data_IF_206843152440
#
_entry.id   IF_206843152440
#
_cell.length_a   1.000
_cell.length_b   1.000
_cell.length_c   1.000
_cell.angle_alpha   90.00
_cell.angle_beta   90.00
_cell.angle_gamma   90.00
#
_symmetry.space_group_name_H-M   'P 1'
#
loop_
_entity.id
_entity.type
_entity.pdbx_description
1 polymer ?
#
# COMPACT_ATOMS: atom_id res chain seq x y z
N UNK A 1 31.93 -41.89 18.48
CA UNK A 1 31.94 -40.44 18.24
C UNK A 1 30.29 -40.26 18.67
N UNK A 2 29.59 -39.37 19.44
CA UNK A 2 27.97 -39.67 19.40
C UNK A 2 27.65 -38.74 18.02
N UNK A 3 26.76 -39.05 17.77
CA UNK A 3 26.05 -39.10 16.83
C UNK A 3 25.63 -37.37 16.57
N UNK A 4 25.70 -36.03 15.97
CA UNK A 4 25.23 -34.40 16.41
C UNK A 4 23.97 -34.64 16.64
N UNK A 5 23.28 -35.49 15.66
CA UNK A 5 21.62 -35.18 16.10
C UNK A 5 21.02 -35.80 17.54
N UNK A 6 21.95 -36.67 17.80
CA UNK A 6 21.51 -37.09 19.47
C UNK A 6 21.69 -36.44 20.77
N UNK A 7 23.08 -35.79 20.20
CA UNK A 7 23.82 -34.75 20.81
C UNK A 7 22.74 -33.38 20.82
N UNK A 8 22.24 -33.31 19.69
CA UNK A 8 21.54 -31.79 19.44
C UNK A 8 20.11 -32.12 19.91
N UNK A 9 19.63 -33.11 20.15
CA UNK A 9 18.15 -33.38 21.12
C UNK A 9 18.38 -33.27 22.35
N UNK A 10 19.46 -33.73 22.69
CA UNK A 10 19.77 -33.85 24.40
C UNK A 10 20.10 -32.37 24.94
N UNK A 11 20.46 -31.77 24.22
CA UNK A 11 20.70 -30.44 24.41
C UNK A 11 19.75 -29.86 24.34
N UNK A 12 18.53 -29.93 23.48
CA UNK A 12 17.34 -28.84 23.52
C UNK A 12 16.64 -29.15 24.87
N UNK A 13 16.32 -30.96 25.11
CA UNK A 13 16.22 -31.27 26.23
C UNK A 13 16.15 -30.63 27.45
N UNK A 14 17.61 -30.66 27.60
CA UNK A 14 18.52 -29.88 28.92
C UNK A 14 18.20 -28.70 29.42
N UNK A 15 17.86 -28.06 27.80
CA UNK A 15 17.77 -26.38 28.24
C UNK A 15 15.96 -26.15 28.27
N UNK A 16 14.98 -27.11 28.44
CA UNK A 16 14.18 -27.43 28.83
C UNK A 16 12.70 -27.61 27.61
N UNK A 17 13.53 -28.09 26.40
CA UNK A 17 12.74 -28.21 25.06
C UNK A 17 12.43 -29.66 24.59
N UNK A 18 11.48 -29.93 24.29
CA UNK A 18 11.30 -31.48 23.47
C UNK A 18 10.58 -31.09 22.35
N UNK A 19 10.90 -29.97 21.81
CA UNK A 19 10.70 -29.58 20.28
C UNK A 19 11.77 -28.98 19.97
N UNK A 20 11.87 -28.47 18.92
CA UNK A 20 13.07 -27.61 18.25
C UNK A 20 12.30 -26.14 17.67
N UNK A 21 10.93 -26.34 17.93
CA UNK A 21 10.15 -24.96 17.04
C UNK A 21 10.13 -23.97 18.71
N UNK A 22 10.16 -25.27 19.53
CA UNK A 22 9.56 -23.95 20.48
C UNK A 22 10.99 -23.48 21.29
N UNK A 23 11.93 -24.42 21.34
CA UNK A 23 13.60 -23.84 21.21
C UNK A 23 14.05 -22.66 20.90
N UNK A 24 13.77 -22.86 19.25
CA UNK A 24 13.92 -21.63 18.60
C UNK A 24 13.19 -20.43 19.05
N UNK A 25 12.35 -20.67 19.13
CA UNK A 25 10.91 -19.33 19.02
C UNK A 25 11.33 -19.14 20.47
N UNK A 26 11.61 -19.37 21.59
CA UNK A 26 12.24 -18.92 22.94
C UNK A 26 13.67 -17.95 22.82
N UNK A 27 14.82 -18.86 22.50
CA UNK A 27 15.77 -18.45 21.99
C UNK A 27 16.07 -17.08 21.28
N UNK A 28 15.00 -16.89 20.51
CA UNK A 28 14.64 -15.76 19.45
C UNK A 28 13.84 -15.11 20.34
N UNK A 29 13.02 -14.90 21.73
CA UNK A 29 12.56 -14.15 22.32
C UNK A 29 11.47 -14.02 21.45
N UNK A 30 10.72 -14.80 20.76
CA UNK A 30 9.44 -14.59 20.00
C UNK A 30 8.20 -14.76 20.43
N UNK A 31 7.75 -15.33 21.67
CA UNK A 31 7.45 -15.60 23.11
C UNK A 31 6.73 -14.49 23.90
N UNK A 32 7.86 -13.37 23.67
CA UNK A 32 7.75 -11.93 24.39
C UNK A 32 6.86 -11.24 23.23
N UNK A 33 5.60 -11.01 23.74
CA UNK A 33 4.74 -10.22 22.97
C UNK A 33 5.00 -8.50 23.25
N UNK A 34 5.42 -7.52 22.23
CA UNK A 34 5.95 -6.12 22.66
C UNK A 34 4.18 -5.24 22.71
N UNK A 35 4.13 -4.94 24.03
CA UNK A 35 3.17 -3.95 23.61
C UNK A 35 2.90 -2.82 23.04
N UNK A 36 1.76 -2.68 22.88
CA UNK A 36 1.84 -1.34 21.71
C UNK A 36 1.78 -0.07 22.18
N UNK A 37 2.75 0.77 21.80
CA UNK A 37 3.05 1.86 21.94
C UNK A 37 1.94 3.10 21.38
N UNK A 38 0.86 3.13 21.90
CA UNK A 38 -0.26 4.24 21.58
C UNK A 38 0.21 5.85 21.47
N UNK A 39 1.23 6.12 22.27
CA UNK A 39 1.91 7.56 22.62
C UNK A 39 2.76 7.40 20.97
N UNK A 40 4.02 6.27 20.43
CA UNK A 40 4.16 6.83 19.43
C UNK A 40 3.07 6.51 17.95
N UNK A 41 2.05 5.97 18.13
CA UNK A 41 1.06 5.94 17.24
C UNK A 41 0.37 7.20 17.35
N UNK A 42 0.09 7.81 18.17
CA UNK A 42 -0.01 9.10 18.54
C UNK A 42 0.82 10.05 17.82
N UNK A 43 2.37 10.26 17.84
CA UNK A 43 3.41 10.98 16.60
C UNK A 43 3.33 10.55 15.60
N UNK A 44 3.07 9.68 14.79
CA UNK A 44 2.87 9.05 14.29
C UNK A 44 1.53 9.17 13.14
N UNK A 45 0.45 9.43 13.97
CA UNK A 45 -0.66 10.27 13.23
C UNK A 45 -0.48 11.35 13.31
N UNK A 46 0.05 12.55 14.08
CA UNK A 46 0.22 13.46 14.08
C UNK A 46 1.12 13.81 12.65
N UNK A 47 2.08 13.34 12.70
CA UNK A 47 3.06 13.18 11.72
C UNK A 47 2.54 13.00 10.23
N UNK A 48 1.50 11.90 10.00
CA UNK A 48 0.87 12.24 8.95
C UNK A 48 -0.04 12.90 8.44
N UNK A 49 -0.93 13.77 9.63
CA UNK A 49 -1.44 14.86 9.32
C UNK A 49 -0.24 16.21 9.01
N UNK A 50 0.79 16.62 9.45
CA UNK A 50 1.67 17.36 8.63
C UNK A 50 1.99 17.09 7.60
N UNK A 51 2.44 15.91 6.69
CA UNK A 51 2.49 15.21 5.61
C UNK A 51 1.39 16.05 4.96
N UNK A 52 0.09 15.51 4.92
CA UNK A 52 -0.73 15.71 3.76
C UNK A 52 -0.92 17.41 4.55
N UNK A 53 -0.96 17.85 4.84
CA UNK A 53 -0.77 19.69 5.39
C UNK A 53 0.20 20.56 4.16
N UNK A 54 1.71 19.94 4.06
CA UNK A 54 2.12 20.04 3.10
C UNK A 54 2.30 19.64 1.91
N UNK A 55 1.56 18.45 1.50
CA UNK A 55 1.61 17.86 0.12
C UNK A 55 0.18 18.89 -0.29
N UNK A 56 -0.87 19.34 0.68
CA UNK A 56 -2.03 19.90 -0.09
C UNK A 56 -1.76 21.54 -0.16
N UNK A 57 -0.50 21.75 0.30
CA UNK A 57 -0.05 23.19 0.56
C UNK A 57 0.50 23.19 -0.95
N UNK A 58 1.08 22.41 -1.61
CA UNK A 58 2.14 22.13 -2.90
C UNK A 58 1.22 22.06 -4.70
N UNK A 59 -0.19 21.72 -4.11
CA UNK A 59 -0.68 21.37 -5.50
C UNK A 59 -1.34 22.96 -5.64
N UNK A 60 -1.82 22.65 -6.86
CA UNK A 60 -2.32 23.40 -7.50
C UNK A 60 -3.94 23.78 -6.50
N UNK A 61 -4.14 25.17 -7.36
CA UNK A 61 -5.26 25.64 -5.74
C UNK A 61 -6.33 25.22 -6.34
N UNK A 62 -6.78 24.55 -7.67
CA UNK A 62 -7.69 23.81 -8.36
C UNK A 62 -8.20 22.16 -7.68
N UNK A 63 -7.18 21.58 -7.32
CA UNK A 63 -6.38 20.76 -6.67
C UNK A 63 -6.57 20.54 -5.01
N UNK A 64 -6.52 21.16 -4.25
CA UNK A 64 -6.57 20.97 -2.87
C UNK A 64 -7.59 20.98 -2.04
N UNK A 65 -7.53 20.35 -1.30
CA UNK A 65 -8.52 19.82 -0.52
C UNK A 65 -9.13 20.96 0.84
N UNK A 66 -9.88 21.80 0.53
CA UNK A 66 -10.49 23.15 1.66
C UNK A 66 -10.42 22.74 2.97
N UNK A 67 -10.51 21.52 3.54
CA UNK A 67 -11.65 21.09 4.59
C UNK A 67 -10.19 19.78 5.06
N UNK A 68 -9.07 20.08 4.96
CA UNK A 68 -7.72 19.19 6.24
C UNK A 68 -8.37 18.77 7.54
N UNK A 69 -8.74 19.70 8.22
CA UNK A 69 -9.32 19.37 9.56
C UNK A 69 -10.64 18.40 9.83
N UNK A 70 -12.04 18.74 8.75
CA UNK A 70 -12.38 17.30 8.40
C UNK A 70 -11.92 16.14 7.86
N UNK A 71 -10.94 16.04 6.71
CA UNK A 71 -10.32 14.86 6.14
C UNK A 71 -9.94 14.03 6.99
N UNK A 72 -8.85 14.50 8.07
CA UNK A 72 -8.16 14.16 9.02
C UNK A 72 -8.88 13.56 10.27
N UNK A 73 -9.58 14.42 10.31
CA UNK A 73 -11.09 13.58 11.39
C UNK A 73 -11.62 11.96 10.42
N UNK A 74 -11.96 11.94 9.55
CA UNK A 74 -12.29 11.51 8.67
C UNK A 74 -11.62 9.68 8.10
N UNK A 75 -10.30 10.30 7.92
CA UNK A 75 -9.42 9.27 7.03
C UNK A 75 -8.09 8.84 7.90
N UNK A 76 -8.01 9.35 8.93
CA UNK A 76 -6.63 9.27 9.95
C UNK A 76 -7.52 9.01 11.71
N UNK A 77 -8.16 9.89 11.81
CA UNK A 77 -8.64 9.74 13.35
C UNK A 77 -9.66 8.45 13.15
N UNK A 78 -10.70 8.17 12.64
CA UNK A 78 -11.37 7.21 12.49
C UNK A 78 -10.90 6.01 12.12
N UNK A 79 -10.59 5.52 11.00
CA UNK A 79 -9.87 4.01 10.42
C UNK A 79 -8.96 4.30 11.76
N UNK A 80 -8.28 4.74 12.49
CA UNK A 80 -7.52 4.49 13.70
C UNK A 80 -8.12 3.81 14.66
N UNK A 81 -9.39 4.44 15.29
CA UNK A 81 -10.22 4.35 16.31
C UNK A 81 -10.76 2.99 15.87
N UNK A 82 -11.53 2.76 14.60
CA UNK A 82 -12.10 1.46 15.01
C UNK A 82 -10.76 0.53 14.52
N UNK A 83 -9.89 0.42 13.79
CA UNK A 83 -8.95 -0.82 14.13
C UNK A 83 -8.51 -0.80 15.70
N UNK A 84 -8.14 -0.02 16.47
CA UNK A 84 -8.09 0.16 17.50
C UNK A 84 -9.29 -1.16 18.65
N UNK A 85 -9.94 0.10 18.31
CA UNK A 85 -11.71 -0.86 19.19
C UNK A 85 -11.77 -2.33 18.92
N UNK A 86 -11.42 -2.61 17.73
CA UNK A 86 -11.48 -4.09 17.31
C UNK A 86 -10.40 -4.86 17.55
N UNK A 87 -9.45 -4.61 18.10
CA UNK A 87 -7.98 -5.03 18.50
C UNK A 87 -7.27 -5.71 17.06
N UNK A 88 -7.76 -4.80 16.22
CA UNK A 88 -7.00 -5.00 15.12
C UNK A 88 -5.47 -4.57 14.88
N UNK A 89 -4.93 -3.73 15.12
CA UNK A 89 -3.25 -3.45 15.28
C UNK A 89 -2.48 -4.56 15.71
N UNK A 90 -2.96 -5.15 16.40
CA UNK A 90 -1.93 -6.71 16.79
C UNK A 90 -2.03 -7.37 15.96
N UNK A 91 -3.04 -7.59 15.12
CA UNK A 91 -3.18 -8.62 14.32
C UNK A 91 -2.46 -8.08 12.73
N UNK A 92 -1.96 -6.79 12.71
CA UNK A 92 -1.13 -6.27 11.75
C UNK A 92 0.30 -6.56 11.62
N UNK A 93 0.66 -7.70 10.73
CA UNK A 93 1.81 -8.06 10.65
C UNK A 93 2.57 -7.94 9.19
N UNK A 94 4.03 -8.14 9.30
CA UNK A 94 4.95 -7.62 8.11
C UNK A 94 6.11 -7.61 8.72
N UNK A 95 6.34 -9.03 8.22
CA UNK A 95 7.75 -9.79 8.44
C UNK A 95 8.98 -9.43 9.39
N UNK A 96 8.46 -9.00 10.99
CA UNK A 96 8.75 -9.10 11.80
C UNK A 96 8.22 -7.39 12.19
N UNK A 97 8.30 -6.58 11.41
CA UNK A 97 7.86 -5.15 11.84
C UNK A 97 6.63 -4.90 12.93
N UNK A 98 6.85 -3.74 13.95
CA UNK A 98 5.92 -3.78 15.19
C UNK A 98 4.59 -3.53 14.42
N UNK A 99 3.68 -3.47 14.79
CA UNK A 99 2.30 -3.13 14.35
C UNK A 99 1.93 -2.30 14.17
N UNK A 100 2.62 -1.03 15.07
CA UNK A 100 2.80 0.33 14.99
C UNK A 100 3.06 1.02 13.84
N UNK A 101 3.97 0.43 12.93
CA UNK A 101 5.34 0.53 11.77
C UNK A 101 3.90 0.02 10.74
N UNK A 102 3.38 -1.17 11.14
CA UNK A 102 2.19 -1.61 9.75
C UNK A 102 1.19 -0.51 10.23
N UNK A 103 0.74 -0.35 10.97
CA UNK A 103 -0.44 0.96 11.44
C UNK A 103 0.11 1.66 10.09
N UNK A 104 1.19 2.36 10.61
CA UNK A 104 1.11 3.83 9.77
C UNK A 104 1.58 3.96 8.23
N UNK A 105 2.43 3.01 7.92
CA UNK A 105 2.30 2.44 6.37
C UNK A 105 0.90 2.08 5.97
N UNK A 106 -0.01 1.41 6.38
CA UNK A 106 -0.59 1.18 5.72
C UNK A 106 -2.10 2.83 5.82
N UNK A 107 -2.20 3.24 6.96
CA UNK A 107 -2.94 4.29 7.56
C UNK A 107 -2.65 5.50 6.14
N UNK A 108 -1.23 5.73 6.06
CA UNK A 108 0.00 6.52 5.05
C UNK A 108 -0.86 6.47 3.59
N UNK A 109 -0.81 4.79 3.22
CA UNK A 109 -1.45 4.62 1.65
C UNK A 109 -2.74 4.99 1.84
N UNK A 110 -3.95 4.53 2.62
CA UNK A 110 -5.07 4.69 2.45
C UNK A 110 -5.30 5.79 2.62
N UNK A 111 -4.91 7.09 3.13
CA UNK A 111 -5.36 8.54 3.11
C UNK A 111 -5.02 9.36 2.18
N UNK A 112 -3.50 8.85 1.72
CA UNK A 112 -3.47 9.58 0.22
C UNK A 112 -4.05 8.82 -0.77
N UNK A 113 -4.56 7.49 -1.10
CA UNK A 113 -6.07 7.29 -1.62
C UNK A 113 -6.99 8.30 -1.83
N UNK A 114 -7.31 8.62 -0.38
CA UNK A 114 -8.47 9.31 -0.12
C UNK A 114 -8.48 10.86 -0.57
N UNK A 115 -7.26 11.37 -0.10
CA UNK A 115 -6.43 12.70 -0.61
C UNK A 115 -6.62 13.05 -1.97
N UNK A 116 -6.23 12.12 -3.27
CA UNK A 116 -6.11 12.22 -4.35
C UNK A 116 -7.55 11.67 -4.92
N UNK A 117 -8.32 10.84 -4.43
CA UNK A 117 -9.45 10.32 -5.08
C UNK A 117 -10.70 11.57 -6.07
N UNK A 118 -10.47 12.76 -5.05
CA UNK A 118 -11.19 13.92 -6.26
C UNK A 118 -10.54 14.51 -7.29
N UNK A 119 -9.07 14.18 -6.83
CA UNK A 119 -8.06 14.75 -8.63
C UNK A 119 -8.08 13.91 -9.59
N UNK A 120 -8.01 12.10 -9.09
CA UNK A 120 -8.43 11.06 -10.14
C UNK A 120 -9.73 11.49 -10.59
N UNK A 121 -10.72 11.63 -9.73
CA UNK A 121 -12.01 12.14 -10.70
C UNK A 121 -11.76 12.85 -11.61
N UNK A 122 -11.75 13.96 -11.49
CA UNK A 122 -11.45 14.98 -11.98
C UNK A 122 -10.30 14.55 -13.67
N UNK A 123 -9.40 14.01 -13.48
CA UNK A 123 -8.40 13.15 -14.12
C UNK A 123 -9.25 12.44 -15.14
N UNK A 124 -10.02 11.59 -14.35
CA UNK A 124 -11.02 10.86 -15.80
C UNK A 124 -11.75 11.48 -15.84
N UNK A 125 -12.33 12.96 -15.70
CA UNK A 125 -13.54 13.36 -15.94
C UNK A 125 -14.99 12.53 -16.11
N UNK A 126 -14.80 12.55 -14.36
CA UNK A 126 -16.09 11.43 -14.26
C UNK A 126 -16.57 11.88 -12.63
N UNK A 127 -17.85 12.05 -11.99
CA UNK A 127 -17.99 12.26 -10.41
C UNK A 127 -17.37 11.35 -9.66
N UNK A 128 -16.67 11.85 -8.84
CA UNK A 128 -16.17 11.32 -7.63
C UNK A 128 -17.33 9.96 -6.86
N UNK A 129 -18.26 10.41 -6.74
CA UNK A 129 -19.24 9.54 -6.40
C UNK A 129 -19.64 8.19 -6.95
N UNK A 130 -19.17 8.12 -8.67
CA UNK A 130 -18.78 7.14 -9.44
C UNK A 130 -17.52 5.99 -8.78
N UNK A 131 -16.54 6.40 -8.28
CA UNK A 131 -15.23 5.89 -7.33
C UNK A 131 -15.84 5.43 -6.82
N UNK A 132 -15.96 3.82 -7.33
CA UNK A 132 -15.88 2.52 -6.12
C UNK A 132 -14.60 1.54 -5.14
N UNK A 133 -14.61 2.09 -3.96
CA UNK A 133 -13.85 1.38 -3.64
C UNK A 133 -13.61 0.44 -3.30
N UNK A 134 -13.01 -0.88 -3.95
CA UNK A 134 -12.96 -2.25 -4.48
C UNK A 134 -12.07 -3.21 -3.24
N UNK A 135 -11.25 -2.31 -2.58
CA UNK A 135 -9.86 -2.77 -1.92
C UNK A 135 -10.88 -3.71 -0.60
N UNK A 136 -10.21 -4.96 -0.17
CA UNK A 136 -10.69 -5.54 0.81
C UNK A 136 -10.49 -4.95 1.94
N UNK A 137 -9.66 -4.09 2.25
CA UNK A 137 -8.94 -3.36 3.65
C UNK A 137 -9.52 -1.82 3.75
N UNK A 138 -10.63 -1.51 2.95
CA UNK A 138 -11.52 -0.03 3.38
C UNK A 138 -12.35 0.18 4.03
N UNK A 139 -12.40 -0.85 5.55
CA UNK A 139 -12.60 -0.89 6.43
C UNK A 139 -14.22 -0.28 6.73
N UNK A 140 -14.73 -0.88 5.53
CA UNK A 140 -16.64 -1.09 5.21
C UNK A 140 -17.21 -1.99 6.23
N UNK A 141 -15.95 -3.32 6.60
CA UNK A 141 -16.61 -4.36 7.63
C UNK A 141 -15.51 -4.68 7.94
N UNK A 142 -14.71 -4.66 9.68
CA UNK A 142 -13.94 -4.73 9.83
C UNK A 142 -13.42 -6.34 9.76
N UNK A 143 -14.23 -7.66 9.77
CA UNK A 143 -14.44 -8.68 9.80
C UNK A 143 -14.04 -9.46 8.52
N UNK A 144 -14.39 -8.65 7.50
CA UNK A 144 -13.21 -8.91 5.98
C UNK A 144 -12.39 -8.07 5.96
N UNK A 145 -11.98 -7.40 6.99
CA UNK A 145 -10.74 -6.59 6.78
C UNK A 145 -9.61 -7.30 6.51
N UNK A 146 -8.95 -7.22 5.04
CA UNK A 146 -7.97 -7.76 4.80
C UNK A 146 -7.21 -7.37 4.24
N UNK A 147 -5.77 -7.42 3.82
CA UNK A 147 -4.82 -6.89 2.83
C UNK A 147 -4.48 -7.65 1.75
N UNK A 148 -5.22 -7.34 0.53
CA UNK A 148 -5.07 -8.36 -0.72
C UNK A 148 -4.27 -7.46 -1.74
N UNK A 149 -3.98 -8.32 -3.14
CA UNK A 149 -3.93 -7.47 -4.35
C UNK A 149 -5.03 -7.01 -5.31
N UNK A 150 -5.91 -6.98 -5.09
CA UNK A 150 -7.02 -6.01 -5.46
C UNK A 150 -6.98 -4.62 -5.30
N UNK A 151 -6.88 -4.51 -6.36
CA UNK A 151 -7.30 -2.43 -6.79
C UNK A 151 -7.68 -1.51 -5.86
N UNK A 152 -7.68 -0.26 -5.29
CA UNK A 152 -7.86 0.52 -4.33
C UNK A 152 -9.67 0.56 -4.84
N UNK A 153 -9.53 0.97 -6.27
CA UNK A 153 -10.81 1.62 -7.19
C UNK A 153 -11.32 1.13 -8.34
N UNK A 154 -12.35 1.60 -8.48
CA UNK A 154 -13.22 1.14 -9.71
C UNK A 154 -14.03 2.20 -10.34
N UNK A 155 -14.01 2.50 -11.25
CA UNK A 155 -14.01 3.63 -12.39
C UNK A 155 -15.48 2.99 -13.64
N UNK A 156 -16.16 3.70 -14.02
CA UNK A 156 -16.80 3.51 -15.29
C UNK A 156 -16.30 4.26 -15.66
N UNK A 157 -16.04 4.39 -17.44
CA UNK A 157 -15.62 5.33 -18.11
C UNK A 157 -16.01 4.90 -19.96
N UNK A 158 -16.86 5.39 -20.50
CA UNK A 158 -16.92 5.31 -22.03
C UNK A 158 -17.68 3.99 -22.14
N UNK A 159 -18.04 3.47 -21.12
CA UNK A 159 -18.98 2.04 -21.15
C UNK A 159 -17.84 1.05 -20.66
N UNK A 160 -16.64 1.14 -20.39
CA UNK A 160 -15.58 0.46 -19.87
C UNK A 160 -15.56 0.42 -18.17
N UNK A 161 -15.39 -0.89 -17.91
CA UNK A 161 -15.02 -0.72 -16.16
C UNK A 161 -13.49 -0.70 -16.38
N UNK A 162 -13.05 0.36 -15.44
CA UNK A 162 -11.44 0.30 -15.09
C UNK A 162 -11.51 0.34 -14.06
N UNK A 163 -10.02 -0.78 -13.24
CA UNK A 163 -9.50 -0.45 -12.15
C UNK A 163 -8.26 0.49 -11.85
N UNK A 164 -8.14 0.90 -10.68
CA UNK A 164 -6.89 2.02 -10.58
C UNK A 164 -6.48 1.20 -9.25
N UNK A 165 -5.48 1.20 -9.40
CA UNK A 165 -4.29 1.24 -8.15
C UNK A 165 -3.49 2.22 -7.49
N UNK A 166 -3.77 2.58 -6.39
CA UNK A 166 -3.33 3.71 -6.49
C UNK A 166 -1.52 3.48 -5.76
N UNK A 167 -0.45 3.78 -5.88
CA UNK A 167 0.82 3.11 -5.20
C UNK A 167 1.33 4.87 -4.49
N UNK A 168 2.00 4.93 -3.50
CA UNK A 168 2.60 5.78 -3.10
C UNK A 168 3.81 5.22 -2.25
N UNK A 169 4.82 6.22 -3.17
CA UNK A 169 6.49 6.33 -2.93
C UNK A 169 7.02 7.01 -2.15
N UNK A 170 7.82 7.10 -0.87
CA UNK A 170 7.91 7.92 0.26
C UNK A 170 9.53 8.05 0.05
N UNK A 171 10.22 7.21 -0.83
CA UNK A 171 11.81 7.45 -0.63
C UNK A 171 12.16 7.49 -2.05
N UNK A 172 11.92 7.79 -2.61
CA UNK A 172 12.51 7.40 -4.15
C UNK A 172 12.72 6.53 -4.64
N UNK A 173 12.59 5.30 -4.34
CA UNK A 173 12.62 4.46 -4.99
C UNK A 173 11.16 4.03 -5.39
N UNK A 174 10.78 3.88 -6.82
CA UNK A 174 9.35 3.57 -6.96
C UNK A 174 9.38 2.34 -8.21
N UNK A 175 8.40 1.24 -7.62
CA UNK A 175 8.87 0.02 -7.57
C UNK A 175 7.01 -1.07 -7.66
N UNK A 176 6.59 -1.22 -8.61
CA UNK A 176 5.18 -2.12 -8.75
C UNK A 176 5.51 -3.68 -7.78
N UNK A 177 4.85 -3.93 -7.39
CA UNK A 177 4.99 -5.33 -6.81
C UNK A 177 4.60 -6.45 -7.47
N UNK A 178 5.29 -7.36 -7.87
CA UNK A 178 5.12 -8.16 -9.53
C UNK A 178 3.81 -8.78 -8.89
N UNK A 179 3.55 -9.26 -7.82
CA UNK A 179 1.59 -10.15 -7.56
C UNK A 179 0.98 -8.99 -8.13
N UNK A 180 0.79 -7.16 -7.89
CA UNK A 180 -0.52 -6.61 -8.44
C UNK A 180 0.08 -6.86 -10.08
N UNK A 181 0.96 -6.65 -10.84
CA UNK A 181 0.99 -6.69 -11.71
C UNK A 181 0.37 -7.75 -12.49
N UNK A 182 0.57 -9.54 -11.94
CA UNK A 182 -0.26 -10.94 -12.05
C UNK A 182 -1.65 -10.42 -12.13
N UNK A 183 -1.81 -10.08 -10.69
CA UNK A 183 -3.64 -9.85 -10.34
C UNK A 183 -4.12 -9.00 -11.43
N UNK A 184 -3.40 -8.21 -12.06
CA UNK A 184 -4.26 -7.16 -12.97
C UNK A 184 -4.55 -7.66 -14.65
N UNK A 185 -3.48 -8.63 -14.98
CA UNK A 185 -3.33 -9.46 -15.94
C UNK A 185 -4.38 -10.44 -16.36
N UNK A 186 -4.45 -11.11 -14.68
CA UNK A 186 -5.71 -12.20 -14.34
C UNK A 186 -6.85 -11.66 -14.30
N UNK A 187 -7.04 -10.61 -14.02
CA UNK A 187 -8.41 -9.71 -14.20
C UNK A 187 -8.79 -9.35 -16.00
N UNK A 188 -7.44 -8.91 -16.33
CA UNK A 188 -7.87 -8.52 -17.69
C UNK A 188 -8.59 -9.45 -18.29
N UNK A 189 -7.64 -10.69 -18.42
CA UNK A 189 -8.16 -11.67 -19.38
C UNK A 189 -9.03 -12.41 -18.76
N UNK A 190 -9.98 -12.69 -17.38
CA UNK A 190 -10.82 -13.02 -17.03
C UNK A 190 -12.01 -12.51 -17.34
N UNK A 191 -12.51 -11.20 -16.97
CA UNK A 191 -13.23 -10.44 -17.20
C UNK A 191 -13.10 -8.96 -17.72
N UNK A 192 -12.31 -8.87 -18.84
CA UNK A 192 -11.74 -7.73 -19.61
C UNK A 192 -11.35 -6.31 -19.13
N UNK A 193 -11.11 -6.18 -17.92
CA UNK A 193 -10.88 -5.26 -17.18
C UNK A 193 -10.08 -4.83 -17.00
N UNK A 194 -9.39 -3.54 -17.54
CA UNK A 194 -8.07 -2.73 -17.92
C UNK A 194 -8.16 -2.36 -15.83
N UNK A 195 -6.30 -2.24 -15.45
CA UNK A 195 -5.93 -1.87 -14.67
C UNK A 195 -4.83 -0.86 -14.86
N UNK A 196 -4.93 -0.12 -14.34
CA UNK A 196 -4.19 1.42 -14.33
C UNK A 196 -3.23 1.80 -13.03
N UNK A 197 -2.21 1.46 -12.92
CA UNK A 197 -1.53 1.82 -11.31
C UNK A 197 -1.34 3.31 -11.68
N UNK A 198 -1.27 4.43 -10.73
CA UNK A 198 -1.46 5.54 -10.35
C UNK A 198 -0.41 5.73 -9.37
N UNK A 199 0.87 5.35 -9.72
CA UNK A 199 2.20 5.47 -8.81
C UNK A 199 2.42 7.05 -8.50
N UNK A 200 1.84 7.89 -6.96
CA UNK A 200 2.20 8.81 -6.75
C UNK A 200 3.55 8.60 -5.85
N UNK A 201 4.79 9.61 -6.57
CA UNK A 201 6.59 9.82 -5.98
C UNK A 201 5.81 10.74 -5.30
N UNK A 202 5.35 10.94 -3.80
CA UNK A 202 5.72 12.13 -2.83
C UNK A 202 7.08 12.48 -2.64
N UNK A 203 7.80 11.33 -2.69
CA UNK A 203 9.41 12.33 -2.22
C UNK A 203 10.08 12.92 -3.78
N UNK A 204 10.07 12.68 -4.70
CA UNK A 204 10.29 13.29 -6.18
C UNK A 204 9.04 14.62 -6.31
N UNK A 205 7.92 14.04 -5.94
CA UNK A 205 6.91 15.05 -6.42
C UNK A 205 5.93 14.88 -7.88
N UNK A 206 6.18 13.87 -8.39
CA UNK A 206 5.89 12.71 -9.64
C UNK A 206 4.86 11.67 -9.30
N UNK A 207 4.18 11.92 -10.68
CA UNK A 207 2.87 10.55 -10.96
C UNK A 207 3.38 9.95 -12.42
N UNK A 208 3.28 8.63 -11.94
CA UNK A 208 3.39 7.91 -12.81
C UNK A 208 2.14 7.24 -13.21
N UNK A 209 1.81 6.60 -14.42
CA UNK A 209 0.57 6.24 -14.81
C UNK A 209 1.16 4.76 -15.80
N UNK A 210 0.50 3.98 -15.17
CA UNK A 210 0.75 2.38 -15.77
C UNK A 210 -0.18 1.56 -16.05
N UNK A 211 -0.41 1.06 -17.46
CA UNK A 211 -1.60 0.01 -17.98
C UNK A 211 -0.83 -1.24 -17.10
N UNK A 212 -1.05 -1.76 -15.91
CA UNK A 212 -0.17 -3.25 -15.40
C UNK A 212 -0.56 -4.54 -16.31
N UNK A 213 -2.39 -4.78 -16.59
CA UNK A 213 -2.47 -5.57 -17.48
C UNK A 213 -1.84 -5.52 -18.82
N UNK A 214 -0.94 -4.70 -19.32
CA UNK A 214 -0.35 -4.62 -20.72
C UNK A 214 1.43 -4.60 -20.55
N UNK A 215 1.53 -4.87 -19.47
CA UNK A 215 3.30 -4.73 -19.01
C UNK A 215 3.90 -6.86 -19.93
N UNK A 216 4.75 -6.52 -20.50
CA UNK A 216 4.86 -8.37 -20.76
C UNK A 216 5.83 -9.01 -20.27
N UNK A 217 5.40 -10.14 -19.73
CA UNK A 217 6.08 -10.91 -18.68
C UNK A 217 7.31 -11.29 -18.14
N UNK A 218 8.06 -10.78 -19.78
CA UNK A 218 9.64 -10.64 -20.00
C UNK A 218 10.28 -9.53 -19.88
N UNK A 219 9.57 -8.37 -19.47
CA UNK A 219 10.21 -7.32 -19.25
C UNK A 219 11.67 -6.97 -18.69
N UNK A 220 12.08 -6.17 -19.25
CA UNK A 220 13.49 -5.58 -18.54
C UNK A 220 13.64 -5.35 -16.79
N UNK A 221 12.15 -4.33 -17.05
CA UNK A 221 12.04 -3.67 -15.57
C UNK A 221 11.84 -4.38 -14.85
N UNK A 222 11.66 -5.96 -15.22
CA UNK A 222 11.09 -6.80 -13.72
C UNK A 222 12.73 -7.09 -12.96
N UNK A 223 12.57 -6.71 -12.08
CA UNK A 223 14.42 -6.57 -11.17
C UNK A 223 13.99 -7.33 -9.26
N UNK A 224 15.03 -8.36 -9.43
CA UNK A 224 14.99 -8.40 -7.83
C UNK A 224 15.50 -7.58 -6.89
N UNK A 225 14.49 -7.00 -5.88
CA UNK A 225 15.09 -5.84 -5.17
C UNK A 225 15.35 -6.94 -3.74
N UNK A 226 16.47 -6.52 -2.64
CA UNK A 226 17.30 -7.90 -1.98
C UNK A 226 16.57 -7.03 -0.80
N UNK A 227 16.55 -5.37 -0.53
CA UNK A 227 15.81 -4.34 0.17
C UNK A 227 14.02 -4.60 0.08
N UNK A 228 13.26 -5.32 -0.07
CA UNK A 228 12.07 -5.76 -0.23
C UNK A 228 12.68 -7.20 -0.08
N UNK A 229 13.47 -7.88 0.96
CA UNK A 229 13.43 -9.23 0.99
C UNK A 229 13.55 -10.25 -0.57
N UNK A 230 14.42 -9.55 -1.39
CA UNK A 230 14.36 -10.82 -2.57
C UNK A 230 13.31 -10.97 -3.23
N UNK A 231 12.19 -10.39 -2.84
CA UNK A 231 11.09 -9.82 -3.59
C UNK A 231 11.14 -9.33 -5.61
N UNK A 232 10.65 -9.94 -6.13
CA UNK A 232 10.33 -9.56 -7.60
C UNK A 232 9.57 -8.54 -7.92
N UNK A 233 9.93 -7.44 -8.57
CA UNK A 233 9.17 -5.92 -8.85
C UNK A 233 9.12 -5.52 -10.37
N UNK A 234 8.38 -5.00 -10.44
CA UNK A 234 8.49 -3.91 -11.44
C UNK A 234 9.21 -2.50 -11.06
N UNK A 235 10.45 -2.33 -12.07
CA UNK A 235 10.79 -0.90 -11.31
C UNK A 235 10.51 -0.11 -12.79
N UNK A 236 10.03 1.36 -11.75
CA UNK A 236 8.76 2.08 -13.04
C UNK A 236 9.91 3.04 -13.47
N UNK A 237 10.45 2.96 -14.57
CA UNK A 237 11.26 3.96 -15.41
C UNK A 237 10.91 5.33 -15.52
N UNK A 238 11.40 6.51 -15.70
CA UNK A 238 11.12 7.39 -15.66
C UNK A 238 10.47 7.95 -16.80
N UNK A 239 10.47 7.09 -17.78
CA UNK A 239 9.55 7.75 -19.12
C UNK A 239 7.88 7.12 -18.80
N UNK A 240 7.40 6.70 -17.24
CA UNK A 240 6.19 6.20 -17.07
C UNK A 240 5.26 7.58 -16.02
N UNK A 241 6.26 8.57 -15.54
CA UNK A 241 5.81 9.92 -15.27
C UNK A 241 5.48 10.88 -15.82
N UNK A 242 4.38 10.95 -16.59
CA UNK A 242 3.42 12.47 -16.66
C UNK A 242 2.99 13.39 -16.50
N UNK A 243 2.78 13.29 -14.95
CA UNK A 243 2.78 14.58 -13.85
C UNK A 243 3.61 14.88 -12.55
N UNK A 244 3.57 16.25 -12.94
CA UNK A 244 4.46 16.70 -11.65
C UNK A 244 3.15 17.52 -10.86
N UNK A 245 2.96 16.93 -9.68
CA UNK A 245 2.44 17.88 -8.58
C UNK A 245 2.30 19.15 -8.71
N UNK A 246 3.33 20.09 -9.00
CA UNK A 246 3.46 21.00 -8.75
C UNK A 246 3.12 21.95 -10.26
N UNK A 247 2.64 20.86 -11.10
CA UNK A 247 1.56 21.36 -12.48
C UNK A 247 0.49 21.39 -12.65
N UNK A 248 -0.76 21.71 -13.36
CA UNK A 248 -1.60 21.92 -13.44
C UNK A 248 -1.81 20.07 -14.19
N UNK A 249 -3.13 19.53 -13.78
CA UNK A 249 -3.60 18.33 -14.12
C UNK A 249 -3.03 18.15 -16.06
N UNK A 250 -3.17 17.08 -16.03
CA UNK A 250 -2.78 16.53 -17.48
C UNK A 250 -4.04 15.99 -18.01
N UNK A 251 -3.87 16.42 -19.23
CA UNK A 251 -5.18 15.55 -20.16
C UNK A 251 -5.21 13.95 -19.93
N UNK A 252 -6.32 13.54 -19.75
CA UNK A 252 -6.03 11.91 -20.32
C UNK A 252 -5.32 11.42 -21.15
N UNK A 253 -5.29 12.10 -22.44
CA UNK A 253 -4.89 11.74 -23.61
C UNK A 253 -2.74 11.90 -23.49
N UNK A 254 -2.67 12.55 -22.89
CA UNK A 254 -1.26 12.80 -22.81
C UNK A 254 -0.78 12.03 -21.49
N UNK A 255 -1.46 10.79 -20.56
CA UNK A 255 -0.97 9.93 -20.08
C UNK A 255 -0.66 8.54 -20.88
N UNK A 256 -0.78 8.18 -22.12
CA UNK A 256 -0.86 7.59 -23.00
C UNK A 256 -1.40 6.20 -22.42
N UNK A 257 -2.37 6.23 -21.82
CA UNK A 257 -3.25 5.46 -21.02
C UNK A 257 -4.60 4.68 -22.53
N UNK A 258 -4.36 3.49 -23.23
CA UNK A 258 -5.34 3.51 -23.88
C UNK A 258 -7.05 2.99 -23.69
N UNK A 259 -7.51 4.14 -22.58
CA UNK A 259 -8.62 3.74 -21.55
C UNK A 259 -10.00 4.56 -22.60
#
# INVERSE_FOLDING_TARGET
>A
MENSADYFKKYRLELGFSNQGDAKFFLAAKDIKPSIDYAYIAFLNKRLIEILENLNKILVDDLKNNNLNLFSKEHIARPYKILKDNDMILKLNNQGRRPEQVLFSWLRGFTLVELFKPIFAKLFEIDVNLMTNIGDDDLKNIDTFKRTPTADLQIQKNGEVINIEVQAGFQGVNDIKEHKVREAKKIFQNENIKTVCIHIDVFNGQVAFIRLDSIKDNDVNFVTRQQMEGQSVFSIDQSYFKWRLLDALPSLKNLGLDI
#
